data_IF_937222900693
#
_entry.id   IF_937222900693
#
_cell.length_a   1.000
_cell.length_b   1.000
_cell.length_c   1.000
_cell.angle_alpha   90.00
_cell.angle_beta   90.00
_cell.angle_gamma   90.00
#
_symmetry.space_group_name_H-M   'P 1'
#
loop_
_entity.id
_entity.type
_entity.pdbx_description
1 polymer ?
#
# COMPACT_ATOMS: atom_id res chain seq x y z
N UNK A 1 9.91 19.19 -14.08
CA UNK A 1 9.25 19.06 -12.38
C UNK A 1 8.96 17.39 -12.17
N UNK A 2 9.43 16.99 -11.26
CA UNK A 2 8.73 15.91 -10.77
C UNK A 2 8.04 15.91 -9.39
N UNK A 3 6.87 15.00 -8.96
CA UNK A 3 5.82 15.52 -8.14
C UNK A 3 6.31 15.36 -6.75
N UNK A 4 6.25 15.81 -5.89
CA UNK A 4 6.27 15.25 -4.20
C UNK A 4 6.21 13.99 -4.14
N UNK A 5 4.78 13.41 -4.57
CA UNK A 5 4.49 11.98 -4.35
C UNK A 5 5.69 11.09 -4.49
N UNK A 6 6.63 11.18 -5.83
CA UNK A 6 7.11 10.48 -6.43
C UNK A 6 8.75 10.31 -5.51
N UNK A 7 9.11 11.36 -4.88
CA UNK A 7 10.12 11.95 -3.98
C UNK A 7 10.13 11.45 -2.55
N UNK A 8 8.29 10.99 -2.23
CA UNK A 8 8.24 10.23 -0.96
C UNK A 8 7.60 9.09 -1.07
N UNK A 9 7.75 8.22 -2.24
CA UNK A 9 7.29 7.04 -2.62
C UNK A 9 8.44 6.07 -2.43
N UNK A 10 8.23 5.02 -0.81
CA UNK A 10 9.29 4.16 -0.19
C UNK A 10 10.05 3.28 -1.18
N UNK A 11 10.88 3.34 -1.43
CA UNK A 11 12.20 2.12 -1.78
C UNK A 11 11.59 0.71 -1.44
N UNK A 12 11.61 0.80 0.06
CA UNK A 12 11.36 -0.45 0.55
C UNK A 12 10.64 -0.81 1.69
N UNK A 13 10.25 -1.89 2.02
CA UNK A 13 8.90 -2.49 2.57
C UNK A 13 8.91 -2.08 4.09
N UNK A 14 9.87 -1.56 4.45
CA UNK A 14 10.18 -1.21 5.88
C UNK A 14 9.75 0.54 5.90
N UNK A 15 9.68 0.88 4.62
CA UNK A 15 9.41 2.70 4.74
C UNK A 15 7.92 2.87 4.34
N UNK A 16 7.17 1.34 4.40
CA UNK A 16 5.24 1.59 4.45
C UNK A 16 5.04 2.15 5.47
N UNK A 17 4.35 3.01 5.63
CA UNK A 17 3.26 3.80 6.59
C UNK A 17 2.25 3.18 6.98
N UNK A 18 1.43 2.42 8.04
CA UNK A 18 0.37 2.42 8.14
C UNK A 18 -0.10 0.82 7.73
N UNK A 19 0.43 0.68 7.09
CA UNK A 19 -0.19 -1.24 6.96
C UNK A 19 0.44 -2.64 7.50
N UNK A 20 0.99 -2.29 9.02
CA UNK A 20 1.92 -3.19 9.82
C UNK A 20 0.99 -4.35 9.82
N UNK A 21 0.05 -4.42 9.29
CA UNK A 21 -1.17 -6.06 9.84
C UNK A 21 -0.83 -6.85 8.91
N UNK A 22 -0.41 -6.35 7.19
CA UNK A 22 -0.45 -6.85 5.69
C UNK A 22 0.97 -7.14 5.79
N UNK A 23 1.86 -5.89 5.79
CA UNK A 23 3.43 -5.71 5.27
C UNK A 23 4.63 -5.99 7.21
N UNK A 24 3.94 -6.35 7.99
CA UNK A 24 4.63 -6.61 8.90
C UNK A 24 5.46 -7.76 8.97
N UNK A 25 6.62 -8.04 9.97
CA UNK A 25 7.23 -8.97 10.25
C UNK A 25 6.99 -10.53 10.15
N UNK A 26 6.81 -11.17 9.50
CA UNK A 26 6.16 -12.86 9.89
C UNK A 26 4.94 -12.63 9.05
N UNK A 27 4.34 -11.66 8.03
CA UNK A 27 3.52 -11.56 7.82
C UNK A 27 3.14 -12.23 6.01
N UNK A 28 2.30 -12.71 5.53
CA UNK A 28 2.41 -13.31 4.51
C UNK A 28 2.70 -12.92 2.73
N UNK A 29 2.32 -11.44 2.97
CA UNK A 29 2.95 -10.36 2.25
C UNK A 29 4.24 -10.47 2.18
N UNK A 30 5.02 -10.02 3.24
CA UNK A 30 6.30 -10.00 2.93
C UNK A 30 7.04 -11.41 2.41
N UNK A 31 6.53 -12.36 3.56
CA UNK A 31 7.22 -14.17 2.97
C UNK A 31 6.84 -14.32 1.62
N UNK A 32 5.86 -14.11 0.81
CA UNK A 32 6.03 -13.74 -0.61
C UNK A 32 6.47 -13.26 -1.38
N UNK A 33 6.83 -11.82 -1.21
CA UNK A 33 7.68 -10.89 -1.56
C UNK A 33 9.54 -10.90 -0.96
N UNK A 34 9.41 -11.43 -0.32
CA UNK A 34 11.10 -12.40 -0.25
C UNK A 34 11.38 -13.58 -0.58
N UNK A 35 10.25 -14.54 -0.74
CA UNK A 35 10.29 -15.75 -1.55
C UNK A 35 10.46 -15.13 -3.12
N UNK A 36 9.96 -14.25 -3.56
CA UNK A 36 9.92 -14.12 -5.13
C UNK A 36 8.80 -14.28 -5.89
N UNK A 37 7.91 -15.23 -4.61
CA UNK A 37 6.72 -15.65 -5.29
C UNK A 37 5.70 -14.90 -5.75
N UNK A 38 5.38 -13.67 -6.41
CA UNK A 38 4.56 -12.81 -6.32
C UNK A 38 3.21 -13.68 -7.45
N UNK A 39 2.25 -13.92 -6.45
CA UNK A 39 0.70 -14.46 -6.79
C UNK A 39 0.06 -13.19 -7.00
N UNK A 40 -0.80 -13.14 -8.19
CA UNK A 40 -1.58 -12.51 -8.66
C UNK A 40 -2.86 -12.15 -7.68
N UNK A 41 -2.84 -10.93 -7.11
CA UNK A 41 -3.60 -10.21 -6.59
C UNK A 41 -4.54 -9.30 -7.10
N UNK A 42 -5.45 -9.27 -6.55
CA UNK A 42 -5.93 -8.05 -6.38
C UNK A 42 -6.85 -7.11 -5.35
N UNK A 43 -6.40 -5.46 -4.69
CA UNK A 43 -6.39 -4.94 -4.30
C UNK A 43 -7.85 -4.36 -4.55
N UNK A 44 -9.01 -4.65 -3.57
CA UNK A 44 -10.27 -4.01 -3.00
C UNK A 44 -10.67 -3.12 -2.30
N UNK A 45 -10.94 -1.96 -2.44
CA UNK A 45 -10.64 -0.66 -1.86
C UNK A 45 -12.25 -0.35 -2.32
N UNK A 46 -13.65 0.18 -1.54
CA UNK A 46 -14.63 0.46 -1.67
C UNK A 46 -14.44 2.09 -1.03
N UNK A 47 -14.21 3.20 -1.73
CA UNK A 47 -14.21 4.56 -1.54
C UNK A 47 -15.40 5.11 -1.56
N UNK A 48 -16.50 5.08 -0.37
CA UNK A 48 -17.86 5.52 -0.53
C UNK A 48 -17.23 7.16 0.05
N UNK A 49 -16.95 8.22 -1.00
CA UNK A 49 -16.88 9.16 -0.30
C UNK A 49 -18.45 10.29 -1.20
N UNK A 50 -19.29 9.96 -0.63
CA UNK A 50 -20.28 11.08 -0.71
C UNK A 50 -20.24 12.42 0.13
N UNK A 51 -19.86 13.63 -0.95
CA UNK A 51 -19.73 14.92 -0.51
C UNK A 51 -20.70 15.63 -0.80
N UNK A 52 -21.93 15.12 0.02
CA UNK A 52 -22.83 16.71 0.04
C UNK A 52 -22.19 18.03 0.24
N UNK A 53 -21.96 18.30 -0.95
CA UNK A 53 -21.77 20.24 -0.41
C UNK A 53 -23.20 20.71 -0.73
N UNK A 54 -24.03 21.07 -0.02
CA UNK A 54 -24.66 22.15 -0.08
C UNK A 54 -24.78 22.98 1.26
N UNK A 55 -24.32 23.92 0.82
CA UNK A 55 -24.99 25.74 0.90
C UNK A 55 -23.83 26.36 0.57
#
# INVERSE_FOLDING_TARGET
MNPLANKIRPKNLDEVIGQKHLLGEGKILQDMISSGHLMNMIFLWTSRYRKNYCS
#
